data_IF_494583788604
#
_entry.id   IF_494583788604
#
_cell.length_a   1.000
_cell.length_b   1.000
_cell.length_c   1.000
_cell.angle_alpha   90.00
_cell.angle_beta   90.00
_cell.angle_gamma   90.00
#
_symmetry.space_group_name_H-M   'P 1'
#
loop_
_entity.id
_entity.type
_entity.pdbx_description
1 polymer ?
#
# COMPACT_ATOMS: atom_id res chain seq x y z
N UNK A 1 0.55 -32.70 54.90
CA UNK A 1 1.24 -32.86 54.04
C UNK A 1 0.57 -32.74 52.50
N UNK A 2 -0.30 -31.83 52.18
CA UNK A 2 -1.00 -31.73 51.07
C UNK A 2 -0.15 -31.87 49.71
N UNK A 3 -0.13 -32.87 48.71
CA UNK A 3 0.43 -33.21 47.56
C UNK A 3 -0.02 -32.14 46.51
N UNK A 4 0.96 -30.86 45.93
CA UNK A 4 -0.18 -30.32 44.98
C UNK A 4 -0.32 -30.94 43.87
N UNK A 5 -1.50 -31.00 43.43
CA UNK A 5 -2.28 -31.28 42.32
C UNK A 5 -1.28 -31.10 40.77
N UNK A 6 -1.28 -32.09 40.46
CA UNK A 6 -0.11 -32.23 39.11
C UNK A 6 -0.75 -31.35 37.75
N UNK A 7 -2.14 -31.38 37.60
CA UNK A 7 -3.16 -30.46 37.42
C UNK A 7 -2.72 -28.68 37.17
N UNK A 8 -2.46 -28.17 38.31
CA UNK A 8 -1.74 -26.72 38.57
C UNK A 8 -0.15 -26.48 38.25
N UNK A 9 0.31 -27.81 37.96
CA UNK A 9 2.12 -27.34 37.48
C UNK A 9 1.33 -27.72 35.54
N UNK A 10 0.96 -28.63 35.22
CA UNK A 10 0.45 -28.35 33.80
C UNK A 10 0.03 -27.04 33.35
N UNK A 11 -0.95 -26.51 34.05
CA UNK A 11 -1.67 -25.51 34.05
C UNK A 11 -0.31 -23.90 33.94
N UNK A 12 0.33 -23.96 34.92
CA UNK A 12 1.68 -23.35 35.33
C UNK A 12 2.66 -23.20 34.21
N UNK A 13 2.87 -24.40 33.80
CA UNK A 13 3.74 -24.70 32.34
C UNK A 13 3.18 -24.29 31.01
N UNK A 14 2.07 -24.44 30.91
CA UNK A 14 1.45 -24.38 29.47
C UNK A 14 0.99 -22.58 29.60
N UNK A 15 0.68 -21.68 30.33
CA UNK A 15 0.04 -20.65 30.75
C UNK A 15 1.25 -19.44 30.16
N UNK A 16 2.64 -19.93 30.14
CA UNK A 16 3.80 -18.55 29.24
C UNK A 16 3.46 -19.18 27.64
N UNK A 17 3.44 -20.23 27.30
CA UNK A 17 3.60 -21.21 25.98
C UNK A 17 2.24 -20.50 25.48
N UNK A 18 0.95 -20.67 25.76
CA UNK A 18 -0.25 -20.30 25.18
C UNK A 18 -0.36 -18.66 24.88
N UNK A 19 0.63 -17.92 26.12
CA UNK A 19 0.15 -16.71 26.10
C UNK A 19 1.65 -15.97 24.77
N UNK A 20 2.43 -16.74 25.07
CA UNK A 20 3.97 -16.46 24.10
C UNK A 20 3.11 -16.31 22.65
N UNK A 21 2.37 -17.34 22.10
CA UNK A 21 1.82 -17.78 21.31
C UNK A 21 0.53 -16.82 20.86
N UNK A 22 0.07 -16.69 21.55
CA UNK A 22 -1.38 -15.86 21.47
C UNK A 22 -0.58 -14.58 21.57
N UNK A 23 0.63 -13.64 21.62
CA UNK A 23 0.82 -12.32 21.07
C UNK A 23 1.81 -12.28 19.89
N UNK A 24 2.57 -13.74 19.38
CA UNK A 24 2.68 -13.88 18.10
C UNK A 24 1.60 -13.80 17.10
N UNK A 25 0.29 -14.11 17.40
CA UNK A 25 -0.41 -14.32 16.55
C UNK A 25 -1.55 -12.97 16.43
N UNK A 26 -1.42 -12.21 17.82
CA UNK A 26 -1.90 -11.10 18.01
C UNK A 26 -0.80 -9.67 16.80
N UNK A 27 0.73 -10.33 16.96
CA UNK A 27 1.62 -9.53 16.24
C UNK A 27 1.23 -9.49 14.64
N UNK A 28 1.07 -10.97 13.92
CA UNK A 28 0.90 -11.00 12.79
C UNK A 28 -0.51 -10.32 12.07
N UNK A 29 -1.34 -10.56 13.10
CA UNK A 29 -2.81 -10.14 12.96
C UNK A 29 -2.79 -8.42 12.96
N UNK A 30 -1.97 -7.66 13.67
CA UNK A 30 -2.33 -6.18 13.09
C UNK A 30 -1.74 -6.29 11.81
N UNK A 31 -0.45 -6.58 11.71
CA UNK A 31 0.08 -6.33 10.06
C UNK A 31 -1.07 -6.68 9.03
N UNK A 32 -2.07 -7.24 8.95
CA UNK A 32 -2.46 -7.82 7.87
C UNK A 32 -3.88 -6.77 7.54
N UNK A 33 -4.39 -6.20 8.90
CA UNK A 33 -5.71 -5.01 8.09
C UNK A 33 -4.68 -3.65 8.01
N UNK A 34 -3.32 -3.32 8.06
CA UNK A 34 -2.91 -1.91 7.80
C UNK A 34 -3.48 -1.91 6.57
N UNK A 35 -4.53 -1.09 6.10
CA UNK A 35 -4.83 0.09 5.23
C UNK A 35 -4.35 1.23 4.98
N UNK A 36 -3.52 1.41 4.49
CA UNK A 36 -3.14 3.32 4.84
C UNK A 36 -3.53 3.75 3.02
N UNK A 37 -4.36 5.14 3.44
CA UNK A 37 -4.55 6.03 2.59
C UNK A 37 -3.29 6.02 1.66
N UNK A 38 -2.95 5.94 0.56
CA UNK A 38 -2.25 6.49 -0.21
C UNK A 38 -2.58 7.23 -1.76
N UNK A 39 -1.69 8.74 -0.80
CA UNK A 39 -1.95 9.93 -2.08
C UNK A 39 -0.98 9.65 -2.86
N UNK A 40 -1.53 10.01 -4.41
CA UNK A 40 -0.28 9.52 -5.44
C UNK A 40 -0.21 11.20 -5.67
N UNK A 41 0.61 11.78 -5.41
CA UNK A 41 1.43 12.95 -5.41
C UNK A 41 2.05 13.55 -6.71
N UNK A 42 2.95 12.64 -7.42
CA UNK A 42 3.59 13.05 -8.29
C UNK A 42 3.28 12.06 -10.11
N UNK A 43 3.88 12.21 -10.90
CA UNK A 43 3.74 11.04 -12.24
C UNK A 43 5.09 11.61 -12.58
N UNK A 44 5.79 10.83 -13.56
CA UNK A 44 6.23 10.91 -14.43
C UNK A 44 6.47 9.57 -15.79
N UNK A 45 6.88 9.73 -16.67
CA UNK A 45 6.38 9.00 -17.98
C UNK A 45 8.05 9.01 -18.52
N UNK A 46 8.74 7.40 -18.36
CA UNK A 46 9.87 8.06 -18.95
C UNK A 46 10.15 7.07 -21.05
N UNK A 47 8.97 6.17 -20.59
CA UNK A 47 8.95 5.65 -22.59
C UNK A 47 7.18 5.39 -22.34
N UNK A 48 7.38 5.37 -23.43
CA UNK A 48 5.81 5.33 -23.94
C UNK A 48 5.96 4.20 -25.46
N UNK A 49 4.99 3.40 -25.30
CA UNK A 49 4.45 2.49 -26.45
C UNK A 49 3.92 3.02 -27.46
N UNK A 50 4.85 3.56 -28.67
CA UNK A 50 4.27 4.52 -29.53
C UNK A 50 3.84 3.69 -30.95
N UNK A 51 4.07 2.71 -31.03
CA UNK A 51 3.47 1.35 -32.08
C UNK A 51 1.94 1.53 -32.26
N UNK A 52 1.13 1.94 -31.34
CA UNK A 52 -0.27 2.43 -31.39
C UNK A 52 -0.69 3.74 -31.85
N UNK A 53 -1.61 3.62 -32.72
CA UNK A 53 -1.68 5.64 -32.78
C UNK A 53 -3.02 5.57 -32.17
N UNK A 54 -3.33 4.61 -31.01
CA UNK A 54 -4.26 5.07 -30.13
C UNK A 54 -3.95 6.46 -28.95
N UNK A 55 -4.86 7.27 -28.67
CA UNK A 55 -4.41 7.87 -27.27
C UNK A 55 -3.69 7.16 -26.22
N UNK A 56 -2.70 7.16 -25.72
CA UNK A 56 -2.24 6.67 -23.70
C UNK A 56 -3.30 7.45 -23.10
N UNK A 57 -4.02 6.13 -21.89
CA UNK A 57 -4.94 6.29 -21.59
C UNK A 57 -4.03 5.61 -19.69
N UNK A 58 -3.45 6.44 -19.11
CA UNK A 58 -2.89 6.16 -17.99
C UNK A 58 -4.19 5.78 -16.98
N UNK A 59 -4.46 4.61 -15.97
CA UNK A 59 -5.38 4.42 -15.08
C UNK A 59 -4.45 4.24 -13.59
N UNK A 60 -5.48 4.34 -12.64
CA UNK A 60 -4.75 3.69 -11.19
C UNK A 60 -5.54 2.72 -11.30
N UNK A 61 -4.90 1.60 -10.33
CA UNK A 61 -5.49 1.12 -9.23
C UNK A 61 -4.80 0.33 -8.16
N UNK A 62 -5.64 0.88 -7.53
CA UNK A 62 -4.90 0.80 -5.48
C UNK A 62 -6.54 0.14 -4.96
N UNK A 63 -6.16 -1.21 -4.13
CA UNK A 63 -6.31 -1.76 -3.45
C UNK A 63 -7.62 -2.59 -4.14
N UNK A 64 -8.01 -2.81 -5.12
CA UNK A 64 -9.30 -3.12 -5.50
C UNK A 64 -10.81 -2.25 -5.74
N UNK A 65 -10.19 -0.86 -5.53
CA UNK A 65 -11.02 0.20 -5.98
C UNK A 65 -11.32 0.87 -7.56
N UNK A 66 -12.20 1.74 -7.38
CA UNK A 66 -12.46 1.67 -9.29
C UNK A 66 -11.33 2.26 -9.84
N UNK A 67 -10.93 1.81 -11.35
CA UNK A 67 -10.21 2.42 -12.07
C UNK A 67 -10.22 3.75 -12.24
N UNK A 68 -9.51 4.68 -11.81
CA UNK A 68 -9.30 5.94 -12.53
C UNK A 68 -8.74 6.33 -13.44
N UNK A 69 -9.42 6.98 -14.49
CA UNK A 69 -8.85 7.27 -15.94
C UNK A 69 -8.12 8.68 -15.38
N UNK A 70 -6.98 8.78 -15.94
CA UNK A 70 -6.13 10.12 -16.42
C UNK A 70 -5.77 10.37 -17.63
N UNK A 71 -6.84 11.01 -18.26
CA UNK A 71 -6.63 11.64 -19.31
C UNK A 71 -6.07 13.07 -19.67
N UNK A 72 -4.90 13.46 -18.58
CA UNK A 72 -4.55 14.57 -19.16
C UNK A 72 -2.78 14.12 -19.15
N UNK A 73 -2.89 12.82 -18.22
CA UNK A 73 -0.84 12.60 -18.51
C UNK A 73 -0.58 11.60 -19.20
N UNK A 74 0.00 12.52 -20.72
CA UNK A 74 -0.01 11.71 -22.23
C UNK A 74 1.48 11.94 -22.44
N UNK A 75 2.56 13.08 -21.97
CA UNK A 75 3.63 13.19 -22.50
C UNK A 75 4.96 12.46 -21.84
N UNK A 76 6.12 12.25 -21.93
CA UNK A 76 6.89 11.78 -21.30
C UNK A 76 7.72 12.70 -21.43
N UNK A 77 8.49 12.29 -20.30
CA UNK A 77 9.76 13.68 -19.64
C UNK A 77 9.10 14.38 -19.38
N UNK A 78 7.59 14.55 -18.77
CA UNK A 78 7.12 15.26 -17.76
C UNK A 78 6.72 14.78 -16.43
N UNK A 79 7.01 15.73 -15.25
CA UNK A 79 6.58 15.45 -14.20
C UNK A 79 5.52 16.29 -14.01
N UNK A 80 4.36 15.37 -13.75
CA UNK A 80 2.83 15.54 -13.31
C UNK A 80 3.04 15.80 -11.87
N UNK A 81 2.61 16.91 -11.21
CA UNK A 81 2.30 17.37 -10.00
C UNK A 81 0.49 17.01 -9.54
N UNK A 82 0.28 16.06 -8.76
CA UNK A 82 -1.06 16.76 -8.06
C UNK A 82 -1.42 17.86 -7.46
N UNK A 83 -2.39 18.66 -7.40
CA UNK A 83 -1.81 19.78 -6.46
C UNK A 83 -3.72 19.71 -6.09
N UNK A 84 -4.34 18.77 -5.91
CA UNK A 84 -5.51 18.82 -5.21
C UNK A 84 -7.02 19.29 -5.51
N UNK A 85 -6.55 19.36 -7.39
CA UNK A 85 -7.69 19.83 -8.31
C UNK A 85 -7.81 18.06 -8.96
N UNK A 86 -9.09 18.20 -9.89
CA UNK A 86 -9.35 16.91 -10.33
C UNK A 86 -8.79 17.09 -11.71
N UNK A 87 -7.89 17.89 -12.34
CA UNK A 87 -6.83 17.89 -13.40
C UNK A 87 -5.01 17.86 -12.62
N UNK A 88 -4.27 17.29 -13.57
CA UNK A 88 -3.02 17.14 -13.54
C UNK A 88 -2.35 18.28 -14.11
N UNK A 89 -1.38 19.06 -13.52
CA UNK A 89 -0.67 19.87 -13.92
C UNK A 89 0.73 19.10 -14.56
N UNK A 90 0.83 19.68 -15.60
CA UNK A 90 2.55 19.55 -15.78
C UNK A 90 3.40 20.43 -14.94
N UNK A 91 4.38 19.96 -14.39
CA UNK A 91 4.99 21.17 -13.52
C UNK A 91 6.88 21.30 -14.63
N UNK A 92 6.37 22.72 -15.09
CA UNK A 92 7.30 23.50 -15.98
C UNK A 92 9.22 23.00 -15.53
N UNK A 93 9.34 22.90 -13.92
CA UNK A 93 10.63 22.32 -13.35
C UNK A 93 11.78 21.56 -14.04
N UNK A 94 11.04 20.18 -14.32
CA UNK A 94 11.00 19.07 -15.41
C UNK A 94 11.69 19.31 -16.78
N UNK A 95 11.03 20.26 -17.41
CA UNK A 95 11.27 20.38 -19.26
C UNK A 95 12.66 20.89 -19.22
N UNK A 96 13.60 20.91 -18.36
CA UNK A 96 14.91 22.04 -18.80
C UNK A 96 15.75 21.58 -18.55
N UNK A 97 15.98 20.18 -18.62
CA UNK A 97 17.28 19.33 -18.75
C UNK A 97 17.02 18.06 -20.38
#
# INVERSE_FOLDING_TARGET
MEKPSRFLFYLSDSLPRLLLASLLFLSILTGVFSSRVVTLGSIEIYDTHEWLPLKPVVYFRCGGENKTVLPDVTKKNLMYTFKGEESWQASTDGASR
#
